data_IF_405274128386
#
_entry.id   IF_405274128386
#
_cell.length_a   1.000
_cell.length_b   1.000
_cell.length_c   1.000
_cell.angle_alpha   90.00
_cell.angle_beta   90.00
_cell.angle_gamma   90.00
#
_symmetry.space_group_name_H-M   'P 1'
#
loop_
_entity.id
_entity.type
_entity.pdbx_description
1 polymer ?
#
# COMPACT_ATOMS: atom_id res chain seq x y z
N UNK A 1 -48.16 -7.03 3.26
CA UNK A 1 -47.36 -7.75 4.39
C UNK A 1 -45.80 -8.56 3.81
N UNK A 2 -46.29 -9.17 2.81
CA UNK A 2 -45.27 -9.60 1.63
C UNK A 2 -44.51 -9.48 1.17
N UNK A 3 -45.06 -8.55 0.74
CA UNK A 3 -44.02 -7.27 0.22
C UNK A 3 -43.15 -6.66 0.79
N UNK A 4 -43.21 -6.10 1.76
CA UNK A 4 -42.47 -5.45 2.56
C UNK A 4 -40.86 -6.36 2.98
N UNK A 5 -41.14 -7.76 2.81
CA UNK A 5 -39.82 -8.91 3.05
C UNK A 5 -39.30 -8.72 2.22
N UNK A 6 -39.45 -8.55 1.14
CA UNK A 6 -39.20 -8.71 -0.47
C UNK A 6 -38.09 -7.49 -0.15
N UNK A 7 -38.45 -6.33 0.10
CA UNK A 7 -37.67 -5.52 -0.57
C UNK A 7 -36.48 -4.83 0.84
N UNK A 8 -36.81 -5.15 1.74
CA UNK A 8 -35.92 -5.14 2.90
C UNK A 8 -34.67 -6.32 2.56
N UNK A 9 -34.88 -7.76 1.66
CA UNK A 9 -33.82 -8.39 1.60
C UNK A 9 -33.57 -7.80 0.37
N UNK A 10 -33.75 -7.17 -0.89
CA UNK A 10 -32.85 -6.60 -1.83
C UNK A 10 -31.98 -5.42 -1.04
N UNK A 11 -32.23 -5.04 -0.09
CA UNK A 11 -31.67 -3.95 1.06
C UNK A 11 -30.10 -4.50 1.25
N UNK A 12 -30.25 -6.10 1.73
CA UNK A 12 -29.10 -6.56 2.18
C UNK A 12 -28.20 -7.08 0.89
N UNK A 13 -28.42 -7.26 -0.15
CA UNK A 13 -27.56 -7.69 -1.27
C UNK A 13 -27.04 -6.22 -1.22
N UNK A 14 -27.65 -4.95 -1.09
CA UNK A 14 -26.61 -4.05 -1.81
C UNK A 14 -25.13 -3.75 -1.11
N UNK A 15 -25.23 -4.03 0.31
CA UNK A 15 -24.60 -4.16 1.21
C UNK A 15 -23.10 -5.19 1.18
N UNK A 16 -23.15 -5.93 0.42
CA UNK A 16 -22.49 -7.20 -0.21
C UNK A 16 -21.45 -6.46 -1.13
N UNK A 17 -21.95 -5.51 -1.61
CA UNK A 17 -20.88 -4.91 -2.42
C UNK A 17 -19.71 -3.71 -2.68
N UNK A 18 -20.06 -3.48 -0.64
CA UNK A 18 -18.92 -2.51 -0.42
C UNK A 18 -17.60 -3.04 0.34
N UNK A 19 -17.28 -4.28 -0.24
CA UNK A 19 -16.25 -4.45 0.70
C UNK A 19 -14.55 -4.91 0.37
N UNK A 20 -14.69 -4.23 -1.07
CA UNK A 20 -13.34 -4.15 -1.80
C UNK A 20 -12.31 -3.20 -2.10
N UNK A 21 -12.72 -1.64 -1.23
CA UNK A 21 -12.03 -0.23 -1.46
C UNK A 21 -10.88 -0.44 -0.65
N UNK A 22 -9.42 -0.70 -1.50
CA UNK A 22 -8.12 -0.16 -1.21
C UNK A 22 -7.99 0.82 -1.36
N UNK A 23 -7.94 2.36 -0.25
CA UNK A 23 -7.82 3.55 -1.03
C UNK A 23 -5.88 3.71 -1.09
N UNK A 24 -6.20 4.75 -2.24
CA UNK A 24 -4.75 5.36 -2.70
C UNK A 24 -4.89 6.74 -1.80
N UNK A 25 -3.89 7.10 -1.23
CA UNK A 25 -3.99 8.59 -0.27
C UNK A 25 -3.16 9.32 -0.73
N UNK A 26 -3.37 10.00 -1.60
CA UNK A 26 -2.72 10.91 -2.14
C UNK A 26 -1.26 12.19 -1.15
N UNK A 27 -2.23 12.27 0.11
CA UNK A 27 -0.86 13.19 1.07
C UNK A 27 -0.26 12.16 1.41
N UNK A 28 -0.15 10.98 1.70
CA UNK A 28 1.07 10.27 2.17
C UNK A 28 1.71 10.12 1.01
N UNK A 29 1.41 10.15 0.10
CA UNK A 29 2.02 10.20 -1.66
C UNK A 29 3.31 11.31 -1.06
N UNK A 30 2.32 12.55 -1.32
CA UNK A 30 2.86 13.71 -1.04
C UNK A 30 4.00 14.14 0.11
N UNK A 31 3.75 13.23 1.56
CA UNK A 31 5.11 13.45 2.14
C UNK A 31 5.70 12.87 2.22
N UNK A 32 5.67 11.69 1.38
CA UNK A 32 7.15 10.75 1.05
C UNK A 32 7.48 11.17 -0.50
N UNK A 33 7.18 11.95 -0.98
CA UNK A 33 8.11 12.42 -1.76
C UNK A 33 8.57 14.00 -1.26
N UNK A 34 8.18 14.63 -0.48
CA UNK A 34 8.52 15.75 0.16
C UNK A 34 10.16 14.81 0.99
N UNK A 35 9.97 13.79 1.53
CA UNK A 35 10.96 13.67 2.70
C UNK A 35 12.13 13.13 1.36
N UNK A 36 11.78 12.42 0.54
CA UNK A 36 12.44 12.25 -0.81
C UNK A 36 13.45 12.72 -1.44
N UNK A 37 12.42 13.82 -1.70
CA UNK A 37 13.07 15.32 -1.93
C UNK A 37 14.34 16.39 -1.03
N UNK A 38 14.16 15.72 0.18
CA UNK A 38 14.95 17.02 1.34
C UNK A 38 15.89 16.05 1.34
N UNK A 39 17.09 16.32 0.46
CA UNK A 39 18.28 15.88 0.65
C UNK A 39 19.20 15.29 1.89
N UNK A 40 18.50 16.18 2.73
CA UNK A 40 19.40 16.60 4.36
C UNK A 40 18.85 14.87 4.92
N UNK A 41 17.45 14.13 4.60
CA UNK A 41 16.70 13.03 4.84
C UNK A 41 17.35 12.09 4.21
N UNK A 42 17.92 11.00 5.15
CA UNK A 42 17.86 9.59 4.21
C UNK A 42 17.02 8.54 4.71
N UNK A 43 16.64 8.44 5.09
CA UNK A 43 15.03 7.67 5.52
C UNK A 43 13.71 8.34 5.56
N UNK A 44 12.69 7.54 5.48
CA UNK A 44 11.70 7.43 5.58
C UNK A 44 10.52 6.71 6.62
N UNK A 45 10.30 7.17 7.90
CA UNK A 45 9.64 6.99 8.39
C UNK A 45 8.11 6.69 8.03
N UNK A 46 7.59 5.81 7.88
CA UNK A 46 5.85 5.02 7.64
C UNK A 46 5.36 5.85 8.70
N UNK A 47 5.44 5.13 10.05
CA UNK A 47 4.63 4.88 11.15
C UNK A 47 4.63 6.52 11.44
N UNK A 48 5.51 7.68 11.45
CA UNK A 48 4.89 9.12 11.28
C UNK A 48 3.92 9.69 10.39
N UNK A 49 4.64 9.03 9.12
CA UNK A 49 3.19 9.67 7.94
C UNK A 49 2.11 8.73 7.59
N UNK A 50 2.18 7.34 8.24
CA UNK A 50 0.82 6.66 8.10
C UNK A 50 -0.22 6.78 8.86
N UNK A 51 -1.87 7.42 8.66
CA UNK A 51 -2.56 7.99 10.10
C UNK A 51 -3.64 6.96 10.08
N UNK A 52 -3.35 5.81 9.75
CA UNK A 52 -4.18 4.98 9.52
C UNK A 52 -4.10 3.47 10.39
N UNK A 53 -4.63 2.49 10.53
CA UNK A 53 -4.36 1.44 11.04
C UNK A 53 -3.85 0.26 10.42
N UNK A 54 -2.38 0.06 10.62
CA UNK A 54 -1.77 -1.09 9.62
C UNK A 54 -1.08 -1.81 10.73
N UNK A 55 -0.94 -3.24 10.40
CA UNK A 55 0.33 -3.80 11.19
C UNK A 55 1.34 -4.53 9.92
N UNK A 56 1.32 -4.65 8.84
CA UNK A 56 2.55 -4.95 7.95
C UNK A 56 2.44 -3.99 7.04
N UNK A 57 3.49 -3.58 6.32
CA UNK A 57 3.77 -3.12 5.18
C UNK A 57 4.93 -3.56 4.35
N UNK A 58 4.59 -3.91 2.96
CA UNK A 58 5.45 -4.19 2.08
C UNK A 58 5.68 -3.26 0.81
N UNK A 59 7.20 -3.14 0.49
CA UNK A 59 7.60 -2.71 -0.34
C UNK A 59 7.84 -3.59 -1.61
N UNK A 60 7.32 -3.01 -3.28
CA UNK A 60 7.91 -3.97 -3.99
C UNK A 60 8.76 -2.78 -5.21
N UNK A 61 9.86 -2.93 -5.47
CA UNK A 61 10.89 -2.50 -6.59
C UNK A 61 10.05 -2.45 -7.64
N UNK A 62 10.41 -1.38 -8.84
CA UNK A 62 10.29 -1.62 -9.95
C UNK A 62 10.38 -3.12 -11.03
N UNK A 63 9.15 -3.43 -11.86
CA UNK A 63 9.42 -4.80 -12.24
C UNK A 63 8.50 -6.15 -11.40
N UNK A 64 8.00 -5.87 -10.57
CA UNK A 64 7.72 -6.68 -9.46
C UNK A 64 6.48 -7.22 -10.14
N UNK A 65 6.20 -8.81 -10.49
CA UNK A 65 5.30 -9.16 -10.93
C UNK A 65 3.75 -9.26 -9.78
N UNK A 66 2.63 -9.40 -10.72
CA UNK A 66 1.51 -9.99 -9.67
C UNK A 66 1.54 -10.97 -9.07
N UNK A 67 2.20 -12.56 -9.40
CA UNK A 67 2.02 -13.85 -8.59
C UNK A 67 3.24 -12.98 -7.85
N UNK A 68 4.35 -12.16 -8.14
CA UNK A 68 5.33 -12.35 -6.69
C UNK A 68 4.71 -11.29 -5.51
N UNK A 69 3.89 -10.39 -6.10
CA UNK A 69 3.15 -9.46 -5.15
C UNK A 69 2.45 -10.35 -4.34
N UNK A 70 1.40 -10.81 -4.73
CA UNK A 70 0.50 -12.03 -4.23
C UNK A 70 1.28 -13.31 -3.39
N UNK A 71 2.15 -13.78 -3.59
CA UNK A 71 3.18 -14.84 -2.46
C UNK A 71 3.42 -14.04 -1.66
N UNK A 72 3.99 -12.67 -1.86
CA UNK A 72 4.47 -12.20 -0.65
C UNK A 72 3.79 -11.49 0.20
N UNK A 73 2.55 -11.06 -0.42
CA UNK A 73 1.34 -10.54 0.88
C UNK A 73 0.61 -11.40 1.71
N UNK A 74 0.80 -12.76 0.97
CA UNK A 74 -0.10 -14.08 1.01
C UNK A 74 -1.69 -13.82 1.41
N UNK A 75 -1.83 -12.80 -0.03
CA UNK A 75 -3.28 -12.54 -0.11
C UNK A 75 -3.49 -11.58 -1.88
N UNK A 76 -4.41 -12.06 -2.37
CA UNK A 76 -4.69 -11.93 -3.53
C UNK A 76 -4.84 -10.05 -3.71
N UNK A 77 -3.99 -9.22 -4.35
CA UNK A 77 -4.57 -8.24 -4.31
C UNK A 77 -3.37 -7.60 -5.77
N UNK A 78 -5.01 -7.48 -6.70
CA UNK A 78 -4.68 -6.68 -8.26
C UNK A 78 -4.14 -5.60 -8.08
N UNK A 79 -2.81 -5.40 -8.42
CA UNK A 79 -1.77 -4.41 -8.23
C UNK A 79 -2.51 -3.04 -9.26
N UNK A 80 -2.99 -1.83 -8.91
CA UNK A 80 -3.70 -0.62 -10.16
C UNK A 80 -2.68 0.18 -10.72
N UNK A 81 -1.55 -0.09 -10.11
CA UNK A 81 -0.03 1.02 -10.38
C UNK A 81 0.65 0.32 -11.83
N UNK A 82 0.71 -0.57 -12.06
CA UNK A 82 0.76 -1.61 -13.46
C UNK A 82 2.73 -1.62 -13.20
N UNK A 83 2.80 -1.72 -11.76
CA UNK A 83 4.53 -2.32 -11.23
C UNK A 83 5.15 -3.31 -11.91
N UNK A 84 4.76 -3.95 -12.63
CA UNK A 84 5.28 -5.21 -13.05
C UNK A 84 6.27 -4.29 -14.73
N UNK A 85 5.57 -3.31 -14.97
CA UNK A 85 5.62 -2.76 -16.63
C UNK A 85 6.72 -1.53 -16.19
N UNK A 86 6.78 -1.06 -15.02
CA UNK A 86 7.44 0.90 -14.69
C UNK A 86 8.24 0.27 -14.42
N UNK A 87 9.22 1.36 -14.43
CA UNK A 87 11.03 1.54 -13.65
C UNK A 87 10.26 2.99 -12.75
N UNK A 88 9.45 4.33 -12.59
CA UNK A 88 9.72 5.01 -12.08
C UNK A 88 9.02 5.09 -10.60
N UNK A 89 8.32 3.69 -10.25
CA UNK A 89 8.28 4.27 -8.65
C UNK A 89 8.48 2.49 -7.84
N UNK A 90 8.26 2.72 -6.86
CA UNK A 90 8.42 1.72 -5.91
C UNK A 90 6.73 1.38 -5.54
N UNK A 91 6.02 0.31 -5.20
CA UNK A 91 4.58 0.18 -4.50
C UNK A 91 4.91 0.06 -3.28
N UNK A 92 4.08 0.29 -2.34
CA UNK A 92 4.44 0.27 -0.92
C UNK A 92 2.78 -0.27 -0.63
N UNK A 93 2.47 -1.41 -0.04
CA UNK A 93 1.24 -1.53 0.37
C UNK A 93 1.25 -2.12 1.81
N UNK A 94 -0.02 -1.40 2.35
CA UNK A 94 -0.50 -1.88 3.67
C UNK A 94 -0.90 -3.13 3.60
N UNK A 95 -1.17 -3.56 4.87
CA UNK A 95 -2.05 -4.60 5.00
C UNK A 95 -2.48 -4.70 7.17
N UNK A 96 -3.68 -4.89 7.51
CA UNK A 96 -3.86 -5.22 8.69
C UNK A 96 -5.15 -5.95 8.66
N UNK A 97 -4.71 -6.92 9.76
CA UNK A 97 -5.32 -8.69 9.92
C UNK A 97 -5.53 -9.19 8.51
N UNK A 98 -4.67 -9.32 7.63
CA UNK A 98 -4.70 -10.15 6.86
C UNK A 98 -4.82 -9.53 5.37
N UNK A 99 -5.65 -8.04 5.77
CA UNK A 99 -6.41 -7.45 4.24
C UNK A 99 -5.72 -6.58 3.60
N UNK A 100 -5.50 -6.24 2.69
CA UNK A 100 -4.83 -5.13 1.99
C UNK A 100 -5.95 -3.90 2.46
N UNK A 101 -5.43 -2.95 3.20
CA UNK A 101 -6.11 -1.49 3.35
C UNK A 101 -5.58 -0.33 2.71
N UNK A 102 -4.41 -0.22 2.02
CA UNK A 102 -3.96 1.17 1.88
C UNK A 102 -2.40 0.51 0.67
N UNK A 103 -2.74 1.39 -0.55
CA UNK A 103 -1.33 0.96 -1.01
C UNK A 103 -1.12 2.61 -1.67
N UNK A 104 0.73 3.17 -1.99
CA UNK A 104 0.78 4.36 -2.38
C UNK A 104 1.76 3.67 -3.46
N UNK A 105 2.10 4.54 -4.29
CA UNK A 105 2.98 4.63 -5.47
C UNK A 105 4.44 5.69 -4.80
N UNK A 106 5.42 5.09 -4.77
CA UNK A 106 6.61 5.98 -4.42
C UNK A 106 7.50 6.48 -5.46
N UNK A 107 7.18 7.74 -6.13
CA UNK A 107 8.39 7.62 -7.00
C UNK A 107 9.95 8.19 -6.77
N UNK A 108 10.75 7.26 -7.53
CA UNK A 108 11.80 7.15 -7.51
C UNK A 108 12.54 8.59 -7.12
N UNK A 109 12.70 8.80 -8.53
CA UNK A 109 13.50 11.06 -8.41
C UNK A 109 14.85 10.27 -8.08
N UNK A 110 15.26 9.21 -8.67
CA UNK A 110 16.65 8.75 -9.05
C UNK A 110 17.01 8.22 -7.42
N UNK A 111 16.28 7.69 -6.77
CA UNK A 111 16.64 6.87 -6.26
C UNK A 111 15.91 5.71 -5.99
N UNK A 112 17.00 4.71 -5.12
CA UNK A 112 16.04 3.52 -4.82
C UNK A 112 15.76 3.19 -3.06
N UNK A 113 14.72 2.23 -2.79
CA UNK A 113 14.53 2.39 -1.19
C UNK A 113 14.74 0.75 -0.89
N UNK A 114 15.27 0.38 0.20
CA UNK A 114 15.68 -0.31 0.94
C UNK A 114 14.66 -0.72 2.55
N UNK A 115 14.65 -1.88 2.41
CA UNK A 115 13.96 -2.65 4.28
C UNK A 115 15.01 -3.26 4.75
N UNK A 116 16.26 -3.28 4.26
CA UNK A 116 17.41 -4.34 4.60
C UNK A 116 16.71 -5.64 3.96
N UNK A 117 16.97 -6.30 5.30
CA UNK A 117 16.78 -7.54 5.40
C UNK A 117 15.62 -7.86 5.93
N UNK A 118 14.90 -7.33 6.02
CA UNK A 118 13.23 -7.17 6.53
C UNK A 118 12.17 -7.81 5.37
N UNK A 119 11.57 -8.56 5.38
CA UNK A 119 10.67 -8.98 4.31
C UNK A 119 9.28 -8.43 4.58
N UNK A 120 9.10 -7.48 5.63
CA UNK A 120 8.26 -6.77 5.59
C UNK A 120 8.45 -5.54 7.16
N UNK A 121 7.34 -4.32 7.22
CA UNK A 121 7.37 -2.99 7.87
C UNK A 121 6.25 -3.72 8.92
N UNK A 122 6.78 -2.94 10.13
CA UNK A 122 5.44 -3.15 10.92
C UNK A 122 5.59 -1.76 11.51
N UNK A 123 4.55 -1.62 12.07
CA UNK A 123 4.58 0.05 13.19
C UNK A 123 5.47 0.16 13.87
N UNK A 124 6.17 -0.54 14.67
CA UNK A 124 7.39 -0.64 15.39
C UNK A 124 8.56 -0.35 14.67
N UNK A 125 8.59 -0.28 13.23
CA UNK A 125 9.77 -0.71 12.78
C UNK A 125 9.71 -0.49 11.31
N UNK A 126 9.15 0.59 10.91
CA UNK A 126 8.90 1.19 9.81
C UNK A 126 9.56 2.22 9.26
N UNK A 127 11.22 1.64 9.12
CA UNK A 127 11.99 3.03 8.45
C UNK A 127 12.51 2.35 7.09
N UNK A 128 12.30 3.31 5.88
CA UNK A 128 13.12 2.79 4.52
C UNK A 128 13.74 3.76 4.40
N UNK A 129 15.08 2.84 3.71
CA UNK A 129 16.33 3.49 3.56
C UNK A 129 16.25 4.03 2.72
N UNK A 130 16.49 5.33 2.08
CA UNK A 130 16.92 6.14 1.09
C UNK A 130 17.99 6.39 0.32
N UNK A 131 18.51 5.36 -0.20
CA UNK A 131 19.59 4.99 -1.35
C UNK A 131 19.48 6.00 -2.50
N UNK A 132 20.31 7.15 -2.56
CA UNK A 132 20.61 8.63 -3.81
C UNK A 132 21.22 7.67 -4.86
N UNK A 133 20.95 7.33 -6.02
CA UNK A 133 21.87 6.90 -7.43
C UNK A 133 22.44 8.65 -7.68
#
# INVERSE_FOLDING_TARGET
MKKVIIVIFSLYLLVGCSDSNVLQNKKLEEFIYTVVEDKSKSEIDITSLAKFTWDKAFIFPPYTTQVSIDEQLDVHFKDPSNIDTRDDIYLLVFLNKGKVVQYEEIKRQKSDFSVGEKKFLTPSSASIKIVRI
#
